data_IF_381600135399
#
_entry.id   IF_381600135399
#
_cell.length_a   1.000
_cell.length_b   1.000
_cell.length_c   1.000
_cell.angle_alpha   90.00
_cell.angle_beta   90.00
_cell.angle_gamma   90.00
#
_symmetry.space_group_name_H-M   'P 1'
#
loop_
_entity.id
_entity.type
_entity.pdbx_description
1 polymer ?
#
# COMPACT_ATOMS: atom_id res chain seq x y z
N UNK A 1 26.53 1.35 25.67
CA UNK A 1 25.50 2.32 25.46
C UNK A 1 25.57 3.41 23.83
N UNK A 2 26.99 3.29 23.37
CA UNK A 2 26.69 4.13 22.06
C UNK A 2 26.11 3.15 21.07
N UNK A 3 25.36 1.74 20.91
CA UNK A 3 24.38 1.08 20.23
C UNK A 3 23.26 1.69 19.62
N UNK A 4 22.94 1.83 20.71
CA UNK A 4 21.48 2.02 21.30
C UNK A 4 20.68 3.65 20.60
N UNK A 5 22.05 4.25 20.77
CA UNK A 5 22.03 5.73 19.87
C UNK A 5 21.92 5.61 18.23
N UNK A 6 22.91 4.73 17.47
CA UNK A 6 22.48 4.91 16.02
C UNK A 6 21.44 4.38 15.60
N UNK A 7 20.88 3.44 16.40
CA UNK A 7 19.70 2.72 15.47
C UNK A 7 18.28 3.78 15.97
N UNK A 8 18.33 4.37 17.27
CA UNK A 8 17.41 5.47 17.29
C UNK A 8 17.22 6.27 15.99
N UNK A 9 18.39 6.64 15.95
CA UNK A 9 18.68 7.67 14.47
C UNK A 9 18.41 6.74 13.38
N UNK A 10 18.83 5.92 12.89
CA UNK A 10 18.15 4.94 11.99
C UNK A 10 17.33 5.15 11.59
N UNK A 11 16.06 4.69 12.62
CA UNK A 11 14.62 4.45 12.27
C UNK A 11 14.16 5.88 12.67
N UNK A 12 14.48 7.10 12.84
CA UNK A 12 14.25 8.73 13.12
C UNK A 12 14.27 9.17 11.35
N UNK A 13 15.71 8.62 10.67
CA UNK A 13 15.70 9.12 9.38
C UNK A 13 15.02 7.84 8.15
N UNK A 14 14.79 6.81 8.65
CA UNK A 14 13.54 6.32 7.92
C UNK A 14 12.32 6.53 7.87
N UNK A 15 12.10 7.04 8.87
CA UNK A 15 10.63 7.37 9.16
C UNK A 15 10.61 8.78 8.55
N UNK A 16 11.21 9.65 9.11
CA UNK A 16 11.54 10.53 7.59
C UNK A 16 11.78 10.62 6.46
N UNK A 17 12.29 9.69 5.95
CA UNK A 17 12.82 9.58 4.27
C UNK A 17 10.71 8.73 4.06
N UNK A 18 10.26 7.96 4.76
CA UNK A 18 9.04 7.70 4.64
C UNK A 18 7.94 8.82 4.69
N UNK A 19 8.22 9.58 5.45
CA UNK A 19 6.91 11.44 5.33
C UNK A 19 7.75 11.39 4.03
N UNK A 20 8.89 11.51 3.99
CA UNK A 20 9.84 12.72 2.19
C UNK A 20 8.98 12.19 1.14
N UNK A 21 9.41 10.42 0.90
CA UNK A 21 8.68 9.66 -0.08
C UNK A 21 7.33 10.11 -0.31
N UNK A 22 6.73 9.81 0.73
CA UNK A 22 5.07 10.28 1.03
C UNK A 22 5.00 11.51 0.87
N UNK A 23 5.38 12.10 0.55
CA UNK A 23 5.25 13.77 0.28
C UNK A 23 5.06 14.45 1.29
N UNK A 24 5.24 15.95 1.95
CA UNK A 24 4.93 15.88 3.25
C UNK A 24 3.66 16.93 3.09
N UNK A 25 2.57 15.79 2.98
CA UNK A 25 1.65 16.41 2.78
C UNK A 25 0.63 17.25 4.24
N UNK A 26 1.53 17.18 5.49
CA UNK A 26 1.58 17.33 6.55
C UNK A 26 0.76 19.13 6.88
N UNK A 27 1.57 19.55 5.39
CA UNK A 27 1.17 21.06 5.70
C UNK A 27 -0.30 20.99 4.70
N UNK A 28 -0.95 20.37 4.01
CA UNK A 28 -2.14 20.71 3.23
C UNK A 28 -3.76 20.98 4.33
N UNK A 29 -3.24 21.94 5.62
CA UNK A 29 -4.15 22.55 6.18
C UNK A 29 -5.22 23.65 5.70
N UNK A 30 -5.30 23.44 4.26
CA UNK A 30 -5.83 24.70 3.78
C UNK A 30 -7.00 23.77 2.79
N UNK A 31 -8.14 24.82 2.93
CA UNK A 31 -9.32 24.24 1.93
C UNK A 31 -9.38 23.39 0.93
N UNK A 32 -9.39 22.00 0.74
CA UNK A 32 -9.25 21.44 -0.15
C UNK A 32 -10.80 22.17 -1.14
N UNK A 33 -10.08 22.76 -2.40
CA UNK A 33 -10.75 23.18 -3.54
C UNK A 33 -11.65 21.77 -4.18
N UNK A 34 -12.81 21.84 -3.87
CA UNK A 34 -13.27 20.70 -4.46
C UNK A 34 -13.89 20.82 -5.75
N UNK A 35 -13.91 20.04 -6.79
CA UNK A 35 -14.49 20.38 -8.40
C UNK A 35 -15.91 20.67 -8.12
N UNK A 36 -15.92 21.50 -9.08
CA UNK A 36 -17.57 22.25 -9.37
C UNK A 36 -18.49 21.24 -8.84
N UNK A 37 -18.24 20.26 -10.53
CA UNK A 37 -19.01 19.06 -10.89
C UNK A 37 -18.91 17.76 -9.61
N UNK A 38 -18.10 18.09 -8.48
CA UNK A 38 -18.67 17.00 -6.83
C UNK A 38 -18.90 17.38 -6.39
N UNK A 39 -19.24 19.08 -6.02
CA UNK A 39 -19.68 19.52 -4.55
C UNK A 39 -20.86 19.04 -4.28
N UNK A 40 -21.78 19.24 -3.13
CA UNK A 40 -23.04 18.37 -3.27
C UNK A 40 -23.47 19.62 -3.53
N UNK A 41 -24.97 19.46 -3.56
CA UNK A 41 -26.15 20.73 -4.12
C UNK A 41 -26.44 20.88 -2.67
N UNK A 42 -26.83 22.18 -2.55
CA UNK A 42 -27.29 22.69 -1.13
C UNK A 42 -28.72 21.47 -0.76
N UNK A 43 -29.64 20.98 -1.76
CA UNK A 43 -30.36 20.01 -0.95
C UNK A 43 -29.87 19.06 -0.65
N UNK A 44 -28.51 18.77 -1.32
CA UNK A 44 -27.92 17.48 -0.47
C UNK A 44 -27.32 17.74 0.89
N UNK A 45 -26.82 18.86 1.09
CA UNK A 45 -25.94 19.58 2.34
C UNK A 45 -27.40 19.19 3.59
N UNK A 46 -28.48 18.89 3.71
CA UNK A 46 -29.40 19.53 4.00
C UNK A 46 -30.14 18.20 5.32
N UNK A 47 -29.85 17.04 4.42
CA UNK A 47 -30.57 15.69 4.88
C UNK A 47 -29.77 15.04 6.28
N UNK A 48 -28.70 15.26 6.55
CA UNK A 48 -27.95 14.82 7.67
C UNK A 48 -27.75 13.18 7.62
N UNK A 49 -28.65 12.45 6.72
CA UNK A 49 -28.16 10.71 7.15
C UNK A 49 -28.40 10.13 5.87
N UNK A 50 -27.70 8.88 5.44
CA UNK A 50 -28.18 8.53 4.80
C UNK A 50 -28.05 6.65 4.75
N UNK A 51 -28.62 5.79 4.56
CA UNK A 51 -28.66 3.99 4.93
C UNK A 51 -27.93 3.65 3.90
N UNK A 52 -26.76 3.45 4.95
CA UNK A 52 -26.11 2.44 3.69
C UNK A 52 -26.73 1.33 3.52
N UNK A 53 -26.16 0.59 2.07
CA UNK A 53 -26.87 -1.35 2.08
C UNK A 53 -26.17 -2.11 2.65
N UNK A 54 -25.25 -1.63 3.86
CA UNK A 54 -24.84 -2.42 5.01
C UNK A 54 -25.98 -2.28 6.60
N UNK A 55 -26.66 -1.41 6.02
CA UNK A 55 -27.31 -1.49 7.78
C UNK A 55 -27.07 -0.11 8.14
N UNK A 56 -25.84 -0.08 8.06
CA UNK A 56 -25.26 0.96 9.00
C UNK A 56 -26.34 2.63 8.43
N UNK A 57 -25.68 3.49 9.56
CA UNK A 57 -26.53 4.83 9.03
C UNK A 57 -25.06 5.54 8.86
N UNK A 58 -24.58 6.64 7.70
CA UNK A 58 -23.78 7.26 7.03
C UNK A 58 -24.35 8.87 8.52
N UNK A 59 -24.10 9.65 9.21
CA UNK A 59 -24.42 10.59 9.71
C UNK A 59 -23.80 11.53 8.00
N UNK A 60 -24.76 12.19 7.46
CA UNK A 60 -23.65 12.61 6.56
C UNK A 60 -23.78 14.68 6.91
N UNK A 61 -24.84 15.04 8.03
CA UNK A 61 -24.91 15.81 8.92
C UNK A 61 -23.20 16.56 9.24
N UNK A 62 -22.41 16.03 10.07
CA UNK A 62 -21.23 16.42 10.24
C UNK A 62 -20.26 15.17 10.25
N UNK A 63 -18.80 16.06 9.31
CA UNK A 63 -17.99 15.51 9.44
C UNK A 63 -17.48 14.26 10.35
N UNK A 64 -16.60 13.47 10.32
CA UNK A 64 -16.08 12.76 11.03
C UNK A 64 -14.52 12.92 11.72
N UNK A 65 -14.60 12.76 12.92
CA UNK A 65 -13.12 13.65 13.98
C UNK A 65 -11.82 12.78 12.74
N UNK A 66 -10.91 14.08 12.32
CA UNK A 66 -10.54 14.08 11.50
C UNK A 66 -10.42 13.80 10.13
N UNK A 67 -11.40 14.09 9.80
CA UNK A 67 -11.88 14.18 8.21
C UNK A 67 -11.91 15.76 7.81
N UNK A 68 -11.44 16.43 6.82
CA UNK A 68 -11.55 17.49 6.31
C UNK A 68 -12.93 17.40 5.80
N UNK A 69 -13.49 19.01 5.75
CA UNK A 69 -14.80 19.51 5.23
C UNK A 69 -14.88 19.13 3.81
N UNK A 70 -13.82 19.60 2.90
CA UNK A 70 -13.99 19.32 1.45
C UNK A 70 -13.91 17.62 1.22
N UNK A 71 -13.24 16.89 1.75
CA UNK A 71 -13.20 15.26 1.49
C UNK A 71 -14.39 14.99 2.08
N UNK A 72 -15.07 15.49 2.76
CA UNK A 72 -16.73 14.82 3.48
C UNK A 72 -17.31 15.18 2.33
N UNK A 73 -17.09 16.76 2.08
CA UNK A 73 -18.47 17.31 1.31
C UNK A 73 -18.47 16.21 0.02
N UNK A 74 -17.42 15.45 -0.45
CA UNK A 74 -17.14 14.64 -1.65
C UNK A 74 -17.78 13.16 -1.68
N UNK A 75 -17.28 12.64 -0.59
CA UNK A 75 -17.88 11.89 0.41
C UNK A 75 -19.70 11.69 0.39
N UNK A 76 -20.41 13.00 0.94
CA UNK A 76 -21.40 12.71 0.92
C UNK A 76 -22.13 12.89 -0.39
N UNK A 77 -22.53 13.85 -1.37
CA UNK A 77 -22.44 14.09 -2.54
C UNK A 77 -22.11 13.04 -3.52
N UNK A 78 -21.15 11.82 -3.22
CA UNK A 78 -20.90 10.53 -3.86
C UNK A 78 -21.98 9.73 -3.67
N UNK A 79 -22.07 9.92 -2.14
CA UNK A 79 -23.14 8.70 -0.92
C UNK A 79 -24.42 9.13 -1.31
N UNK A 80 -25.05 10.28 -1.65
CA UNK A 80 -26.19 10.45 -2.19
C UNK A 80 -26.52 10.47 -3.28
N UNK A 81 -25.73 10.79 -3.94
CA UNK A 81 -26.10 9.84 -5.87
C UNK A 81 -26.32 8.56 -5.86
N UNK A 82 -26.14 7.46 -5.02
CA UNK A 82 -26.24 6.49 -5.11
C UNK A 82 -27.32 5.91 -4.18
N UNK A 83 -28.05 6.94 -3.39
CA UNK A 83 -29.59 6.33 -2.53
C UNK A 83 -30.41 6.13 -3.72
N UNK A 84 -30.84 4.60 -3.39
CA UNK A 84 -32.01 4.20 -4.73
C UNK A 84 -33.05 5.10 -4.65
N UNK A 85 -33.90 5.72 -3.92
CA UNK A 85 -34.67 6.60 -3.18
C UNK A 85 -34.82 7.72 -3.81
N UNK A 86 -33.51 8.08 -4.07
CA UNK A 86 -33.05 9.96 -4.90
C UNK A 86 -32.63 9.29 -6.13
N UNK A 87 -32.57 8.38 -6.77
CA UNK A 87 -31.99 8.09 -8.27
C UNK A 87 -33.06 8.30 -9.01
N UNK A 88 -33.52 9.66 -9.22
CA UNK A 88 -33.69 9.91 -10.43
C UNK A 88 -32.95 9.01 -11.63
N UNK A 89 -33.01 8.48 -12.83
CA UNK A 89 -32.49 7.15 -13.11
C UNK A 89 -31.21 7.44 -13.53
N UNK A 90 -30.79 9.30 -14.01
CA UNK A 90 -29.75 9.67 -14.78
C UNK A 90 -28.54 9.80 -14.20
N UNK A 91 -28.06 10.04 -12.70
CA UNK A 91 -27.40 10.70 -11.48
C UNK A 91 -26.57 9.11 -11.24
N UNK A 92 -26.05 8.14 -11.61
CA UNK A 92 -24.60 7.45 -11.17
C UNK A 92 -23.35 8.10 -10.58
N UNK A 93 -23.17 7.97 -9.56
CA UNK A 93 -21.65 8.39 -8.80
C UNK A 93 -20.82 8.68 -9.88
N UNK A 94 -19.67 9.89 -9.96
CA UNK A 94 -18.70 9.73 -11.30
C UNK A 94 -17.78 8.96 -10.37
N UNK A 95 -16.87 8.20 -11.06
CA UNK A 95 -15.64 7.46 -10.44
C UNK A 95 -14.73 8.37 -10.09
N UNK A 96 -14.66 9.55 -10.50
CA UNK A 96 -13.65 10.56 -10.27
C UNK A 96 -13.92 11.21 -8.91
N UNK A 97 -15.52 10.98 -8.24
CA UNK A 97 -15.16 11.20 -6.71
C UNK A 97 -14.84 10.45 -5.93
N UNK A 98 -14.76 8.75 -6.30
CA UNK A 98 -13.79 8.38 -5.57
C UNK A 98 -12.32 8.19 -5.38
N UNK A 99 -12.28 8.84 -6.61
CA UNK A 99 -10.41 8.76 -6.96
C UNK A 99 -10.24 10.04 -6.28
N UNK A 100 -10.54 10.64 -6.26
CA UNK A 100 -10.36 11.96 -5.62
C UNK A 100 -10.38 11.98 -4.41
N UNK A 101 -11.66 11.47 -3.75
CA UNK A 101 -11.11 11.47 -2.03
C UNK A 101 -10.12 10.26 -1.66
N UNK A 102 -9.57 9.00 -2.59
CA UNK A 102 -8.54 8.62 -2.26
C UNK A 102 -7.24 9.32 -2.77
N UNK A 103 -7.18 10.22 -3.69
CA UNK A 103 -6.00 11.46 -3.96
C UNK A 103 -5.95 12.24 -2.87
N UNK A 104 -6.63 12.90 -2.40
CA UNK A 104 -6.38 13.52 -1.27
C UNK A 104 -6.78 13.23 0.55
N UNK A 105 -6.84 11.69 0.34
CA UNK A 105 -7.24 11.57 1.63
C UNK A 105 -5.70 11.53 2.05
N UNK A 106 -5.17 11.97 3.84
CA UNK A 106 -4.03 12.13 4.02
C UNK A 106 -3.96 12.19 5.62
N UNK A 107 -5.12 11.85 6.17
CA UNK A 107 -5.40 11.07 7.62
C UNK A 107 -6.27 10.13 7.61
N UNK A 108 -5.96 9.36 8.90
CA UNK A 108 -6.94 7.62 9.01
C UNK A 108 -8.33 8.05 8.77
N UNK A 109 -9.00 8.82 9.28
CA UNK A 109 -10.74 9.39 9.81
C UNK A 109 -10.56 9.54 8.15
N UNK A 110 -9.77 10.56 7.26
CA UNK A 110 -10.12 10.22 5.72
C UNK A 110 -10.13 9.20 5.00
N UNK A 111 -8.93 8.20 5.73
CA UNK A 111 -9.09 6.69 4.55
C UNK A 111 -10.22 5.91 5.30
N UNK A 112 -10.81 5.65 6.56
CA UNK A 112 -11.88 5.46 7.06
C UNK A 112 -13.53 6.01 6.45
N UNK A 113 -13.08 7.36 6.12
CA UNK A 113 -14.66 7.66 5.19
C UNK A 113 -14.54 7.11 3.91
N UNK A 114 -13.52 7.33 3.34
CA UNK A 114 -13.23 6.51 2.26
C UNK A 114 -13.20 5.36 1.84
N UNK A 115 -12.95 4.56 3.12
CA UNK A 115 -13.80 2.79 2.96
C UNK A 115 -15.17 2.77 3.25
N UNK A 116 -15.57 3.12 4.02
CA UNK A 116 -16.72 3.63 4.27
C UNK A 116 -17.79 3.50 2.59
N UNK A 117 -17.46 5.13 2.22
CA UNK A 117 -17.96 5.25 0.82
C UNK A 117 -17.48 3.61 -0.34
N UNK A 118 -16.24 2.89 -0.30
CA UNK A 118 -16.13 2.14 -1.31
C UNK A 118 -16.85 1.15 -1.26
N UNK A 119 -17.14 0.78 0.41
CA UNK A 119 -18.15 -0.79 0.81
C UNK A 119 -19.80 -0.11 -0.15
N UNK A 120 -20.17 0.96 -0.15
CA UNK A 120 -21.41 1.35 -0.57
C UNK A 120 -21.12 1.57 -1.80
N UNK A 121 -20.05 1.62 -2.55
CA UNK A 121 -20.02 2.05 -3.95
C UNK A 121 -20.17 0.26 -4.78
N UNK A 122 -19.79 -0.72 -3.66
CA UNK A 122 -19.52 -1.69 -4.26
C UNK A 122 -21.19 -2.62 -3.80
N UNK A 123 -21.78 -2.24 -2.79
CA UNK A 123 -23.05 -2.57 -2.43
C UNK A 123 -23.99 -2.47 -3.45
N UNK A 124 -23.91 -1.06 -4.59
CA UNK A 124 -24.47 -0.95 -5.86
C UNK A 124 -24.08 -1.03 -6.93
N UNK A 125 -22.76 -2.14 -6.67
CA UNK A 125 -22.37 -2.97 -7.93
C UNK A 125 -21.31 -1.97 -9.18
N UNK A 126 -21.13 -1.10 -8.22
CA UNK A 126 -20.39 -0.02 -9.05
C UNK A 126 -19.00 -0.76 -8.88
N UNK A 127 -18.23 -0.09 -9.92
CA UNK A 127 -17.19 -0.75 -10.95
C UNK A 127 -15.61 -0.39 -9.93
N UNK A 128 -14.52 -1.65 -9.30
CA UNK A 128 -13.28 -1.06 -8.89
C UNK A 128 -12.87 -1.73 -9.55
N UNK A 129 -11.23 -0.89 -10.02
CA UNK A 129 -10.50 -0.95 -10.96
C UNK A 129 -8.96 -1.15 -10.61
N UNK A 130 -8.11 -1.77 -11.04
CA UNK A 130 -6.65 -1.83 -10.47
C UNK A 130 -6.15 0.04 -10.14
N UNK A 131 -6.45 0.79 -10.97
CA UNK A 131 -6.31 2.35 -10.61
C UNK A 131 -7.12 2.69 -9.09
N UNK A 132 -8.41 2.18 -9.48
CA UNK A 132 -8.55 2.44 -7.89
C UNK A 132 -7.98 1.72 -6.65
N UNK A 133 -7.61 0.33 -6.73
CA UNK A 133 -6.85 0.40 -6.21
C UNK A 133 -5.86 0.57 -5.82
N UNK A 134 -4.70 1.14 -6.59
CA UNK A 134 -3.37 1.59 -6.37
C UNK A 134 -3.71 3.16 -5.42
N UNK A 135 -4.68 3.70 -6.02
CA UNK A 135 -4.96 4.81 -5.11
C UNK A 135 -5.16 4.69 -3.42
N UNK A 136 -6.14 3.11 -3.82
CA UNK A 136 -6.05 2.98 -2.15
C UNK A 136 -4.98 2.66 -1.08
N UNK A 137 -3.71 1.90 -1.99
CA UNK A 137 -2.55 1.85 -1.41
C UNK A 137 -1.55 2.77 -1.16
N UNK A 138 -1.98 3.78 -2.03
CA UNK A 138 -1.27 5.47 -1.96
C UNK A 138 -1.48 6.23 -0.85
N UNK A 139 -2.74 5.79 -1.06
CA UNK A 139 -3.86 6.87 0.45
C UNK A 139 -3.46 6.38 2.08
N UNK A 140 -3.60 4.94 1.83
CA UNK A 140 -3.18 4.19 3.51
C UNK A 140 -2.26 4.47 3.67
N UNK A 141 -1.44 4.30 2.86
CA UNK A 141 0.38 4.54 2.94
C UNK A 141 0.59 6.11 3.71
N UNK A 142 0.00 6.94 2.71
CA UNK A 142 0.09 8.58 3.03
C UNK A 142 -0.49 8.44 4.39
N UNK A 143 -1.48 8.15 4.47
CA UNK A 143 -2.21 8.56 5.94
C UNK A 143 -1.64 8.00 7.08
N UNK A 144 -0.39 6.62 6.93
CA UNK A 144 0.36 6.41 8.27
C UNK A 144 -0.94 5.29 8.94
N UNK A 145 -1.41 4.90 7.53
CA UNK A 145 -2.66 3.50 7.77
C UNK A 145 -2.50 2.42 6.38
N UNK A 146 -1.52 2.07 6.87
CA UNK A 146 -1.50 0.44 5.64
C UNK A 146 -2.17 -0.54 6.04
N UNK A 147 -2.26 -0.71 7.46
CA UNK A 147 -3.75 -1.71 8.37
C UNK A 147 -4.99 -1.42 7.46
N UNK A 148 -5.40 -0.33 7.14
CA UNK A 148 -6.94 -0.23 6.28
C UNK A 148 -6.77 -1.12 4.71
N UNK A 149 -5.69 -1.06 4.31
CA UNK A 149 -5.29 -1.50 2.91
C UNK A 149 -5.35 -3.19 3.13
N UNK A 150 -4.45 -3.76 4.05
CA UNK A 150 -4.96 -5.21 4.46
C UNK A 150 -6.14 -5.52 4.37
N UNK A 151 -6.84 -4.74 5.13
CA UNK A 151 -8.60 -5.57 5.49
C UNK A 151 -9.45 -5.31 4.37
N UNK A 152 -9.03 -3.94 3.85
CA UNK A 152 -9.79 -4.06 2.57
C UNK A 152 -9.66 -5.42 1.22
N UNK A 153 -8.47 -5.64 1.17
CA UNK A 153 -7.67 -6.89 0.52
C UNK A 153 -8.78 -8.19 1.23
N UNK A 154 -8.75 -8.34 2.57
CA UNK A 154 -9.27 -9.76 3.07
C UNK A 154 -10.80 -9.57 3.36
N UNK A 155 -11.48 -8.45 3.25
CA UNK A 155 -13.13 -8.39 2.74
C UNK A 155 -13.04 -8.45 1.12
N UNK A 156 -12.73 -9.53 0.52
CA UNK A 156 -13.17 -9.00 -1.09
C UNK A 156 -14.68 -9.20 -0.95
N UNK A 157 -15.68 -9.56 -0.13
CA UNK A 157 -16.63 -9.40 -0.38
C UNK A 157 -17.26 -8.19 -0.36
N UNK A 158 -17.34 -6.93 0.62
CA UNK A 158 -17.47 -5.85 0.72
C UNK A 158 -16.56 -4.86 -0.12
N UNK A 159 -15.84 -4.85 -0.69
CA UNK A 159 -14.34 -4.40 -0.91
C UNK A 159 -14.01 -4.68 -2.72
N UNK A 160 -14.28 -5.84 -3.37
CA UNK A 160 -13.45 -6.44 -4.06
C UNK A 160 -12.51 -5.64 -5.51
N UNK A 161 -11.39 -5.10 -3.92
CA UNK A 161 -10.01 -4.36 -4.00
C UNK A 161 -9.11 -5.78 -5.60
N UNK A 162 -8.74 -4.91 -6.67
CA UNK A 162 -7.63 -5.63 -7.65
C UNK A 162 -6.43 -5.23 -7.88
N UNK A 163 -5.62 -5.63 -6.39
CA UNK A 163 -3.93 -4.93 -6.47
C UNK A 163 -3.78 -5.88 -7.44
N UNK A 164 -2.47 -4.53 -7.36
CA UNK A 164 -0.78 -5.30 -8.25
C UNK A 164 0.22 -5.30 -7.65
N UNK A 165 0.79 -5.92 -7.72
CA UNK A 165 1.82 -6.47 -7.12
C UNK A 165 3.13 -5.33 -6.42
N UNK A 166 2.91 -4.08 -7.28
CA UNK A 166 4.13 -2.90 -7.13
C UNK A 166 2.95 -2.09 -5.77
N UNK A 167 1.62 -2.27 -6.16
CA UNK A 167 0.79 -1.89 -4.47
C UNK A 167 1.01 -2.37 -3.51
N UNK A 168 1.24 -3.38 -4.08
CA UNK A 168 1.16 -4.74 -2.11
C UNK A 168 2.45 -4.41 -1.73
N UNK A 169 3.59 -4.43 -2.62
CA UNK A 169 5.26 -3.95 -2.18
C UNK A 169 5.04 -2.55 -1.74
N UNK A 170 4.54 -1.95 -2.26
CA UNK A 170 4.39 -0.09 -1.75
C UNK A 170 3.82 -0.38 0.23
N UNK A 171 2.79 -0.90 0.08
CA UNK A 171 2.24 -1.15 1.25
C UNK A 171 2.79 -1.95 2.45
N UNK A 172 3.64 -3.57 1.49
CA UNK A 172 4.03 -3.92 3.09
C UNK A 172 5.36 -3.53 3.41
N UNK A 173 5.97 -2.50 2.64
CA UNK A 173 7.49 -1.59 3.24
C UNK A 173 6.67 -0.68 4.15
N UNK A 174 5.43 -0.04 4.38
CA UNK A 174 5.06 0.88 5.34
C UNK A 174 4.55 0.08 6.54
N UNK A 175 4.35 -1.19 6.45
CA UNK A 175 3.71 -2.19 7.00
C UNK A 175 4.93 -1.94 8.50
N UNK A 176 6.04 -2.56 7.59
CA UNK A 176 7.50 -2.90 8.20
C UNK A 176 8.01 -1.52 9.03
N UNK A 177 7.94 -0.05 8.23
CA UNK A 177 7.76 0.83 9.04
C UNK A 177 7.07 1.21 10.29
N UNK A 178 5.84 0.76 10.09
CA UNK A 178 5.25 1.22 10.99
C UNK A 178 5.23 -0.14 12.30
N UNK A 179 5.75 -0.79 12.27
CA UNK A 179 6.47 -2.00 13.75
C UNK A 179 4.90 -2.90 12.98
N UNK A 180 4.41 -3.35 12.02
CA UNK A 180 2.99 -4.08 11.88
C UNK A 180 3.33 -5.31 10.40
N UNK A 181 4.76 -6.03 10.87
CA UNK A 181 5.41 -6.85 10.23
C UNK A 181 4.42 -8.50 10.14
N UNK A 182 3.42 -8.33 10.88
CA UNK A 182 2.78 -9.65 10.83
C UNK A 182 1.62 -9.46 9.67
N UNK A 183 1.13 -8.51 9.81
CA UNK A 183 0.17 -7.94 8.69
C UNK A 183 1.09 -7.72 7.07
N UNK A 184 2.52 -7.53 7.27
CA UNK A 184 3.24 -7.61 5.73
C UNK A 184 3.67 -8.88 5.24
N UNK A 185 3.62 -9.81 5.77
CA UNK A 185 3.68 -11.41 6.28
C UNK A 185 2.14 -11.93 5.53
N UNK A 186 1.27 -11.34 5.80
CA UNK A 186 0.01 -11.57 5.45
C UNK A 186 -0.30 -11.20 3.73
N UNK A 187 0.12 -9.64 3.84
CA UNK A 187 0.13 -9.40 2.77
C UNK A 187 0.66 -9.93 1.69
N UNK A 188 1.96 -10.38 1.85
CA UNK A 188 2.80 -10.90 1.37
C UNK A 188 2.39 -12.42 0.30
N UNK A 189 1.40 -13.04 1.74
CA UNK A 189 0.97 -14.03 1.38
C UNK A 189 -0.53 -14.67 0.53
N UNK A 190 -0.80 -12.93 0.51
CA UNK A 190 -2.63 -12.92 -0.26
C UNK A 190 -1.57 -12.79 -1.91
N UNK A 191 -0.51 -12.55 -2.34
CA UNK A 191 -0.43 -12.99 -3.78
C UNK A 191 -1.05 -13.83 -4.87
N UNK A 192 -0.89 -14.98 -4.33
CA UNK A 192 -1.15 -16.13 -4.97
C UNK A 192 -2.86 -16.05 -4.94
N UNK A 193 -3.31 -15.29 -3.91
CA UNK A 193 -5.04 -15.47 -3.63
C UNK A 193 -5.54 -14.70 -4.72
N UNK A 194 -4.71 -13.30 -5.19
CA UNK A 194 -5.21 -12.56 -6.38
C UNK A 194 -4.50 -12.89 -7.64
N UNK A 195 -4.00 -14.11 -7.88
CA UNK A 195 -3.46 -14.39 -9.38
C UNK A 195 -2.41 -13.79 -9.59
N UNK A 196 -1.33 -12.81 -8.72
CA UNK A 196 0.11 -12.32 -8.46
C UNK A 196 1.03 -13.13 -8.04
N UNK A 197 2.24 -13.12 -9.22
CA UNK A 197 3.51 -13.94 -8.52
C UNK A 197 4.06 -13.24 -7.28
N UNK A 198 4.58 -14.06 -6.78
CA UNK A 198 5.90 -13.87 -5.48
C UNK A 198 7.01 -13.84 -5.80
N UNK A 199 6.96 -12.52 -6.60
CA UNK A 199 8.31 -12.56 -7.44
C UNK A 199 9.55 -11.52 -6.56
N UNK A 200 10.69 -11.08 -7.51
CA UNK A 200 11.64 -10.87 -6.74
C UNK A 200 11.16 -9.19 -5.94
N UNK A 201 9.98 -8.60 -6.75
CA UNK A 201 9.92 -6.94 -6.25
C UNK A 201 8.99 -7.34 -4.97
N UNK A 202 8.05 -8.65 -4.82
CA UNK A 202 7.69 -9.16 -4.06
C UNK A 202 8.40 -9.60 -2.33
N UNK A 203 9.62 -10.65 -2.66
CA UNK A 203 10.25 -10.86 -2.15
C UNK A 203 11.17 -9.47 -1.32
N UNK A 204 11.59 -9.09 -2.19
CA UNK A 204 12.50 -7.55 -1.63
C UNK A 204 11.81 -6.91 -0.99
N UNK A 205 10.47 -6.39 -1.22
CA UNK A 205 9.86 -5.29 -0.10
C UNK A 205 9.36 -6.10 1.01
N UNK A 206 9.06 -7.67 0.91
CA UNK A 206 9.12 -7.76 2.19
C UNK A 206 10.69 -8.35 3.30
N UNK A 207 11.38 -8.09 2.43
CA UNK A 207 12.64 -8.02 3.44
C UNK A 207 13.32 -6.87 3.55
N UNK A 208 12.77 -6.29 2.84
CA UNK A 208 12.88 -4.60 3.31
C UNK A 208 12.37 -4.11 4.26
N UNK A 209 10.60 -4.63 4.57
CA UNK A 209 10.02 -4.41 5.65
C UNK A 209 10.14 -4.92 7.07
N UNK A 210 11.06 -6.09 6.47
CA UNK A 210 11.55 -6.47 7.90
C UNK A 210 12.56 -5.53 8.54
N UNK A 211 13.71 -5.05 7.66
CA UNK A 211 14.61 -4.17 8.22
C UNK A 211 14.05 -2.79 8.66
N UNK A 212 12.67 -2.19 7.73
CA UNK A 212 12.25 -1.37 8.92
C UNK A 212 11.70 -1.31 9.77
N UNK A 213 10.98 -2.41 10.21
CA UNK A 213 10.44 -2.70 11.43
C UNK A 213 11.86 -2.41 12.76
N UNK A 214 10.96 -1.43 13.88
CA UNK A 214 12.23 -1.05 14.71
C UNK A 214 11.68 -1.08 16.08
N UNK A 215 10.35 -2.27 15.50
CA UNK A 215 9.29 -2.69 17.18
C UNK A 215 10.33 -3.78 17.95
N UNK A 216 10.79 -4.84 17.38
CA UNK A 216 11.16 -5.66 17.45
C UNK A 216 12.52 -6.32 16.25
N UNK A 217 13.89 -5.14 16.82
CA UNK A 217 14.73 -6.14 15.56
C UNK A 217 15.00 -6.92 15.41
N UNK A 218 15.57 -7.84 16.47
CA UNK A 218 15.99 -8.73 16.66
C UNK A 218 14.94 -9.62 15.75
N UNK A 219 13.68 -10.10 16.03
CA UNK A 219 12.73 -10.83 15.48
C UNK A 219 12.56 -10.44 13.90
N UNK A 220 12.81 -9.24 13.53
CA UNK A 220 12.41 -8.69 12.17
C UNK A 220 13.80 -9.39 11.53
N UNK A 221 14.66 -8.76 11.89
CA UNK A 221 15.85 -9.90 11.11
C UNK A 221 16.09 -11.13 11.07
N UNK A 222 15.60 -11.60 11.95
CA UNK A 222 15.71 -13.13 11.95
C UNK A 222 14.53 -13.39 10.63
N UNK A 223 13.61 -12.82 10.63
CA UNK A 223 12.40 -13.02 9.71
C UNK A 223 12.85 -12.91 8.21
N UNK A 224 13.71 -11.46 7.93
CA UNK A 224 14.15 -11.06 6.96
C UNK A 224 15.58 -12.12 6.61
N UNK A 225 16.03 -12.85 7.46
CA UNK A 225 16.93 -13.77 7.02
C UNK A 225 16.88 -15.17 6.38
N UNK A 226 15.71 -15.08 6.85
CA UNK A 226 14.80 -16.61 6.57
C UNK A 226 13.92 -16.38 5.12
N UNK A 227 13.28 -15.52 4.77
CA UNK A 227 13.03 -14.63 3.58
C UNK A 227 13.90 -14.86 2.75
N UNK A 228 14.98 -13.96 2.79
CA UNK A 228 16.31 -13.82 1.66
C UNK A 228 17.13 -15.48 1.80
N UNK A 229 17.06 -16.21 2.23
CA UNK A 229 17.66 -17.58 2.60
C UNK A 229 16.45 -18.68 1.47
N UNK A 230 14.69 -18.31 1.60
CA UNK A 230 13.69 -19.08 0.48
C UNK A 230 14.20 -18.21 -0.45
N UNK A 231 14.00 -16.90 -1.22
CA UNK A 231 13.94 -16.21 -1.85
C UNK A 231 15.62 -16.88 -3.03
N UNK A 232 16.36 -16.63 -2.47
CA UNK A 232 17.39 -17.09 -2.92
C UNK A 232 17.53 -18.75 -3.45
N UNK A 233 16.66 -19.65 -2.49
CA UNK A 233 16.51 -21.32 -2.94
C UNK A 233 16.45 -21.41 -3.92
N UNK A 234 15.23 -20.26 -4.95
CA UNK A 234 14.63 -20.33 -5.55
C UNK A 234 15.25 -20.40 -7.20
N UNK A 235 14.77 -20.78 -8.38
CA UNK A 235 15.54 -21.07 -9.42
C UNK A 235 14.18 -20.16 -10.48
N UNK A 236 14.84 -19.14 -11.23
CA UNK A 236 15.92 -18.07 -10.45
C UNK A 236 15.70 -17.79 -8.97
N UNK A 237 16.78 -17.25 -9.13
CA UNK A 237 16.69 -16.38 -7.26
C UNK A 237 15.33 -15.33 -7.53
N UNK A 238 14.83 -15.14 -6.18
CA UNK A 238 13.63 -14.29 -6.29
C UNK A 238 14.47 -12.97 -5.61
N UNK A 239 15.41 -12.87 -5.12
CA UNK A 239 16.21 -11.18 -4.89
C UNK A 239 17.32 -11.38 -5.46
N UNK A 240 17.76 -10.13 -5.43
CA UNK A 240 18.75 -9.57 -6.14
C UNK A 240 20.01 -8.95 -5.31
N UNK A 241 21.25 -9.50 -6.22
CA UNK A 241 22.36 -9.21 -5.19
C UNK A 241 22.64 -7.81 -5.06
N UNK A 242 22.27 -6.37 -5.33
CA UNK A 242 21.95 -5.13 -5.04
C UNK A 242 21.20 -4.96 -3.78
N UNK A 243 19.72 -5.51 -3.21
CA UNK A 243 18.97 -5.41 -2.53
C UNK A 243 19.91 -6.36 -1.59
N UNK A 244 20.43 -7.83 -1.39
CA UNK A 244 21.29 -8.16 -0.47
C UNK A 244 22.15 -7.14 0.43
N UNK A 245 23.21 -6.73 -0.64
CA UNK A 245 23.85 -5.70 -0.31
C UNK A 245 23.46 -4.93 0.35
N UNK A 246 22.24 -3.96 -0.23
CA UNK A 246 21.52 -2.88 0.58
C UNK A 246 21.26 -3.15 1.97
N UNK A 247 20.56 -4.78 1.84
CA UNK A 247 20.44 -4.95 3.43
C UNK A 247 21.60 -5.07 4.79
N UNK A 248 22.96 -5.44 3.96
CA UNK A 248 24.62 -5.40 4.63
C UNK A 248 24.39 -4.43 5.13
N UNK A 249 24.67 -3.33 4.37
CA UNK A 249 25.05 -1.57 4.15
C UNK A 249 23.63 -1.42 5.34
N UNK A 250 22.99 -1.68 5.70
CA UNK A 250 21.90 -1.25 6.74
C UNK A 250 21.86 -2.16 7.94
N UNK A 251 22.06 -3.17 8.01
CA UNK A 251 22.40 -4.25 8.93
C UNK A 251 23.27 -3.47 9.95
N UNK A 252 22.39 -2.90 11.54
CA UNK A 252 23.07 -2.57 12.47
C UNK A 252 24.21 -3.69 13.23
N UNK A 253 23.69 -4.96 13.27
CA UNK A 253 24.71 -6.24 13.48
C UNK A 253 25.59 -6.75 13.02
N UNK A 254 26.96 -6.79 12.98
CA UNK A 254 27.96 -6.95 12.49
C UNK A 254 27.78 -8.73 11.98
N UNK A 255 27.03 -9.19 12.64
CA UNK A 255 26.85 -10.75 12.10
C UNK A 255 26.04 -10.72 10.98
N UNK A 256 24.68 -9.99 11.59
CA UNK A 256 23.59 -10.04 10.40
C UNK A 256 24.41 -9.63 9.05
N UNK A 257 24.99 -8.22 9.00
CA UNK A 257 25.92 -7.71 7.74
C UNK A 257 26.15 -8.75 7.21
N UNK A 258 27.30 -9.35 7.89
CA UNK A 258 28.64 -10.39 7.58
C UNK A 258 27.54 -11.55 6.86
N UNK A 259 26.41 -12.37 7.27
CA UNK A 259 25.26 -13.51 6.63
C UNK A 259 24.59 -12.53 5.34
N UNK A 260 24.37 -11.65 5.27
CA UNK A 260 24.06 -10.74 3.90
C UNK A 260 24.96 -10.63 2.94
N UNK A 261 26.30 -10.24 3.34
CA UNK A 261 27.33 -10.32 2.56
C UNK A 261 27.63 -11.80 1.87
N UNK A 262 27.45 -12.79 2.75
CA UNK A 262 27.69 -13.85 2.08
C UNK A 262 26.70 -14.75 1.16
N UNK A 263 25.49 -14.17 1.97
CA UNK A 263 24.08 -14.36 0.99
C UNK A 263 24.53 -13.77 -0.75
N UNK A 264 25.29 -12.93 -0.54
CA UNK A 264 25.00 -11.72 -1.62
C UNK A 264 26.37 -12.07 -2.63
N UNK A 265 27.39 -13.17 -2.04
CA UNK A 265 28.65 -13.14 -2.38
C UNK A 265 27.93 -15.13 -3.16
N UNK A 266 27.43 -15.29 -2.51
CA UNK A 266 26.54 -16.64 -2.80
C UNK A 266 25.59 -16.96 -4.13
N UNK A 267 25.01 -15.65 -4.45
CA UNK A 267 24.32 -15.91 -5.19
C UNK A 267 24.86 -14.66 -6.46
N UNK A 268 26.32 -13.86 -6.59
CA UNK A 268 27.02 -13.20 -7.55
C UNK A 268 27.56 -14.81 -8.24
N UNK A 269 28.47 -15.35 -7.13
CA UNK A 269 28.86 -16.46 -7.60
C UNK A 269 27.97 -17.49 -8.57
N UNK A 270 26.41 -18.04 -8.37
CA UNK A 270 25.86 -18.55 -9.21
C UNK A 270 25.20 -18.04 -10.54
N UNK A 271 25.02 -16.38 -10.70
CA UNK A 271 24.89 -15.91 -11.78
C UNK A 271 26.29 -15.77 -12.61
N UNK A 272 27.66 -15.64 -11.84
CA UNK A 272 28.60 -15.21 -12.73
C UNK A 272 28.97 -16.95 -12.98
N UNK A 273 28.61 -18.08 -13.10
CA UNK A 273 28.58 -19.29 -13.79
C UNK A 273 28.71 -19.16 -15.14
N UNK A 274 29.44 -20.02 -15.91
CA UNK A 274 30.10 -20.11 -17.25
C UNK A 274 28.64 -20.42 -18.18
N UNK A 275 27.28 -20.82 -17.50
CA UNK A 275 26.47 -20.03 -18.30
C UNK A 275 25.95 -18.71 -19.00
N UNK A 276 26.46 -17.84 -18.71
CA UNK A 276 26.16 -16.79 -19.03
C UNK A 276 27.08 -16.43 -20.20
N UNK A 277 28.22 -16.77 -20.47
CA UNK A 277 28.65 -16.94 -21.75
C UNK A 277 28.22 -17.90 -22.68
N UNK A 278 27.29 -18.68 -22.85
CA UNK A 278 26.65 -18.82 -23.80
C UNK A 278 25.47 -18.88 -24.49
N UNK A 279 24.86 -18.03 -23.94
CA UNK A 279 23.12 -17.39 -24.35
C UNK A 279 23.44 -16.46 -25.24
N UNK A 280 24.85 -15.66 -25.75
CA UNK A 280 25.31 -14.13 -26.62
C UNK A 280 25.85 -14.76 -27.39
N UNK A 281 25.91 -16.59 -28.20
CA UNK A 281 25.98 -16.26 -29.59
C UNK A 281 25.27 -16.94 -30.68
N UNK A 282 23.89 -16.87 -29.83
CA UNK A 282 22.61 -17.72 -31.21
C UNK A 282 21.67 -16.03 -30.99
N UNK A 283 22.02 -15.36 -32.25
CA UNK A 283 20.98 -14.62 -32.95
C UNK A 283 20.69 -15.27 -33.98
N UNK A 284 19.60 -15.73 -34.35
CA UNK A 284 18.84 -16.60 -34.79
C UNK A 284 18.83 -15.15 -36.13
N UNK A 285 19.71 -16.16 -37.38
CA UNK A 285 19.40 -14.69 -38.39
C UNK A 285 17.88 -14.87 -38.86
N UNK A 286 17.63 -13.75 -39.58
CA UNK A 286 16.11 -13.75 -40.04
C UNK A 286 17.01 -13.49 -41.27
N UNK A 287 16.67 -14.97 -42.04
CA UNK A 287 16.51 -14.61 -43.41
C UNK A 287 15.40 -13.93 -44.23
N UNK A 288 15.50 -13.37 -45.53
CA UNK A 288 14.52 -12.33 -45.82
C UNK A 288 13.04 -13.42 -46.40
#
# INVERSE_FOLDING_TARGET
>A
MLKMRAATALGTRARAAIRRSAGDYSAVAGDLAVPEGLRPTADEAAQGRVTLASGDALDLSAAPPGVRSGVWGVVVAAAMRMDPQRSDKARRPKKSSLHWVLQHAASGGEVEAAAALTREWRARMQPITHATTQLWAAACVRAGRPDVFVRLLMDRWAFRQLPVAHGMARVMRALGASGQLDDAFRLFALHPYYGLAQDATAYGALVEACCLDTSDADAAWRRALVVAEEALARDPPLITVAALRALEAKADDAEMARRYGALADQMAEKDGGPQAAEKDTKKPGWFF
#
